data_IF_929869069355
#
_entry.id   IF_929869069355
#
_cell.length_a   1.000
_cell.length_b   1.000
_cell.length_c   1.000
_cell.angle_alpha   90.00
_cell.angle_beta   90.00
_cell.angle_gamma   90.00
#
_symmetry.space_group_name_H-M   'P 1'
#
loop_
_entity.id
_entity.type
_entity.pdbx_description
1 polymer ?
#
# COMPACT_ATOMS: atom_id res chain seq x y z
N UNK A 1 1.79 12.95 28.35
CA UNK A 1 2.11 13.34 26.56
C UNK A 1 0.65 12.96 25.54
N UNK A 2 0.27 13.88 25.33
CA UNK A 2 -0.99 13.30 23.95
C UNK A 2 -0.42 12.09 23.33
N UNK A 3 -0.40 11.54 22.89
CA UNK A 3 0.34 10.19 21.76
C UNK A 3 -0.20 10.81 20.53
N UNK A 4 0.46 11.24 19.10
CA UNK A 4 -0.25 11.82 18.42
C UNK A 4 -1.23 10.89 17.50
N UNK A 5 -1.81 10.70 17.07
CA UNK A 5 -2.18 9.39 16.09
C UNK A 5 -1.42 9.02 15.44
N UNK A 6 -1.07 7.38 15.32
CA UNK A 6 0.17 6.67 14.17
C UNK A 6 -0.37 6.72 12.93
N UNK A 7 0.67 7.01 12.21
CA UNK A 7 0.65 7.18 10.94
C UNK A 7 1.01 5.51 10.47
N UNK A 8 -0.14 5.37 9.69
CA UNK A 8 -0.01 4.28 9.20
C UNK A 8 0.12 4.02 7.50
N UNK A 9 0.94 3.17 6.65
CA UNK A 9 0.76 2.92 5.15
C UNK A 9 0.61 1.92 5.27
N UNK A 10 -0.47 1.78 4.19
CA UNK A 10 -1.57 0.73 4.09
C UNK A 10 -1.18 0.35 2.20
N UNK A 11 -0.82 -1.09 1.82
CA UNK A 11 -0.65 -1.51 0.62
C UNK A 11 -1.18 -2.88 0.42
N UNK A 12 -1.38 -3.32 -0.15
CA UNK A 12 -1.42 -4.32 -1.44
C UNK A 12 -1.00 -5.21 -2.13
N UNK A 13 -1.19 -6.14 -2.88
CA UNK A 13 -0.99 -6.72 -4.09
C UNK A 13 -2.52 -6.83 -5.24
N UNK A 14 -3.97 -6.99 -4.42
CA UNK A 14 -4.81 -7.45 -5.29
C UNK A 14 -5.23 -5.45 -5.78
N UNK A 15 -4.66 -4.33 -5.84
CA UNK A 15 -5.10 -3.31 -5.78
C UNK A 15 -5.49 -1.97 -4.65
N UNK A 16 -5.76 -0.95 -5.59
CA UNK A 16 -6.35 0.22 -4.75
C UNK A 16 -8.01 0.08 -4.47
N UNK A 17 -8.53 -0.25 -5.18
CA UNK A 17 -9.71 -0.65 -5.13
C UNK A 17 -10.20 -2.05 -4.89
N UNK A 18 -9.44 -2.71 -4.27
CA UNK A 18 -9.99 -4.28 -3.38
C UNK A 18 -10.63 -4.26 -2.36
N UNK A 19 -11.92 -4.97 -2.35
CA UNK A 19 -12.24 -4.73 -1.66
C UNK A 19 -12.04 -4.82 0.16
N UNK A 20 -11.11 -6.02 0.62
CA UNK A 20 -10.09 -6.27 1.76
C UNK A 20 -9.35 -4.84 2.33
N UNK A 21 -8.61 -4.22 1.27
CA UNK A 21 -8.22 -3.09 0.85
C UNK A 21 -8.96 -1.70 1.86
N UNK A 22 -10.37 -1.79 1.10
CA UNK A 22 -10.75 -0.64 1.53
C UNK A 22 -11.56 -1.22 3.06
N UNK A 23 -11.63 -2.21 3.62
CA UNK A 23 -12.13 -2.52 4.42
C UNK A 23 -11.19 -2.82 5.88
N UNK A 24 -10.13 -2.88 5.57
CA UNK A 24 -8.90 -2.45 6.09
C UNK A 24 -9.12 -1.38 6.77
N UNK A 25 -8.81 -0.52 5.73
CA UNK A 25 -8.69 1.13 5.93
C UNK A 25 -9.22 1.68 6.47
N UNK A 26 -10.76 1.42 6.56
CA UNK A 26 -12.04 1.64 6.96
C UNK A 26 -11.83 1.16 8.92
N UNK A 27 -11.33 -0.18 8.82
CA UNK A 27 -11.09 -0.41 10.52
C UNK A 27 -9.68 0.48 10.99
N UNK A 28 -8.82 0.89 9.88
CA UNK A 28 -7.64 1.09 10.64
C UNK A 28 -8.08 2.73 11.07
N UNK A 29 -8.48 3.00 10.12
CA UNK A 29 -8.78 4.97 10.57
C UNK A 29 -9.40 5.10 11.75
N UNK A 30 -9.81 4.42 12.54
CA UNK A 30 -10.94 4.86 13.71
C UNK A 30 -9.81 4.58 14.42
N UNK A 31 -8.44 4.58 14.85
CA UNK A 31 -7.40 5.08 15.56
C UNK A 31 -5.85 5.41 15.11
N UNK A 32 -5.63 5.15 13.73
CA UNK A 32 -4.85 5.72 13.19
C UNK A 32 -5.05 7.09 12.17
N UNK A 33 -4.20 7.44 11.39
CA UNK A 33 -4.01 8.13 9.80
C UNK A 33 -3.68 7.67 8.97
N UNK A 34 -4.22 6.90 8.05
CA UNK A 34 -4.09 5.97 7.23
C UNK A 34 -3.98 6.46 5.53
N UNK A 35 -2.67 6.23 5.43
CA UNK A 35 -2.35 6.43 3.89
C UNK A 35 -2.18 5.46 3.20
N UNK A 36 -3.14 5.19 2.21
CA UNK A 36 -3.11 3.91 0.96
C UNK A 36 -2.36 4.45 -0.07
N UNK A 37 -1.18 3.26 -0.38
CA UNK A 37 -0.17 3.85 -1.75
C UNK A 37 -0.57 1.98 -2.21
N UNK A 38 -1.41 1.31 -3.22
CA UNK A 38 -1.23 0.36 -3.97
C UNK A 38 -1.42 0.48 -5.28
N UNK A 39 -1.18 -0.64 -6.16
CA UNK A 39 -1.49 -1.08 -7.92
C UNK A 39 -2.38 -0.50 -8.40
N UNK A 40 -2.33 0.12 -8.89
CA UNK A 40 -3.47 0.39 -9.94
C UNK A 40 -4.59 -0.40 -10.40
N UNK A 41 -4.16 -1.63 -10.83
CA UNK A 41 -4.74 -3.05 -10.98
C UNK A 41 -4.27 -4.22 -10.15
N UNK A 42 -5.29 -4.83 -9.93
CA UNK A 42 -4.91 -6.37 -9.70
C UNK A 42 -3.78 -7.05 -10.07
N UNK A 43 -2.60 -7.14 -9.29
CA UNK A 43 -1.34 -7.65 -9.46
C UNK A 43 -1.03 -9.19 -8.77
N UNK A 44 -1.82 -9.64 -8.42
CA UNK A 44 -1.74 -10.83 -7.66
C UNK A 44 -1.33 -11.58 -8.88
N UNK A 45 0.05 -12.26 -8.17
CA UNK A 45 0.95 -13.27 -9.01
C UNK A 45 2.50 -12.35 -9.50
N UNK A 46 2.58 -11.05 -8.83
CA UNK A 46 3.60 -10.63 -9.58
C UNK A 46 5.14 -10.77 -8.83
N UNK A 47 5.16 -11.50 -7.81
CA UNK A 47 6.11 -11.64 -6.79
C UNK A 47 7.03 -10.14 -6.45
N UNK A 48 8.51 -10.88 -6.20
CA UNK A 48 9.05 -10.18 -5.88
C UNK A 48 9.69 -9.00 -6.84
N UNK A 49 8.82 -8.82 -8.08
CA UNK A 49 9.39 -7.91 -9.35
C UNK A 49 9.71 -6.46 -8.95
N UNK A 50 10.64 -5.56 -8.94
CA UNK A 50 11.01 -4.61 -8.69
C UNK A 50 10.81 -3.81 -10.49
N UNK A 51 10.17 -2.83 -10.88
CA UNK A 51 10.24 -2.62 -12.15
C UNK A 51 11.17 -1.35 -12.52
N UNK A 52 12.21 -1.56 -12.75
CA UNK A 52 13.46 -1.37 -13.25
C UNK A 52 13.41 -0.58 -14.92
N UNK A 53 12.63 -1.00 -15.44
CA UNK A 53 12.81 -0.95 -16.94
C UNK A 53 11.59 0.46 -17.85
N UNK A 54 10.62 0.49 -16.13
CA UNK A 54 9.38 1.68 -17.26
C UNK A 54 9.19 2.79 -15.70
N UNK A 55 8.64 3.77 -16.25
CA UNK A 55 8.58 5.02 -15.68
C UNK A 55 7.14 4.99 -14.58
N UNK A 56 7.33 4.86 -13.58
CA UNK A 56 6.42 4.62 -12.23
C UNK A 56 5.19 5.75 -11.95
N UNK A 57 3.86 5.26 -12.48
CA UNK A 57 2.90 7.17 -12.55
C UNK A 57 2.53 6.30 -11.28
N UNK A 58 2.48 7.52 -10.44
CA UNK A 58 1.83 7.97 -9.33
C UNK A 58 0.70 8.59 -9.86
N UNK A 59 -0.48 8.02 -9.14
CA UNK A 59 -2.12 8.81 -9.11
C UNK A 59 -2.70 8.85 -7.87
N UNK A 60 -2.61 10.07 -7.35
CA UNK A 60 -3.27 10.81 -6.62
C UNK A 60 -5.27 10.24 -6.80
N UNK A 61 -5.92 9.32 -6.23
CA UNK A 61 -7.41 8.75 -6.60
C UNK A 61 -8.11 9.82 -5.87
N UNK A 62 -8.25 9.93 -4.68
CA UNK A 62 -8.33 10.50 -3.49
C UNK A 62 -7.43 11.26 -2.08
N UNK A 63 -8.16 11.63 -1.17
CA UNK A 63 -7.09 11.45 -0.32
C UNK A 63 -7.07 10.78 0.68
N UNK A 64 -5.50 11.27 1.18
CA UNK A 64 -4.79 10.09 1.63
C UNK A 64 -4.92 8.54 0.59
N UNK A 65 -4.99 8.79 -0.83
CA UNK A 65 -5.07 6.95 -1.25
C UNK A 65 -4.65 7.41 -2.75
N UNK A 66 -3.58 7.20 -2.93
CA UNK A 66 -2.60 6.47 -3.99
C UNK A 66 -2.37 5.72 -4.70
N UNK A 67 -2.45 5.79 -5.89
CA UNK A 67 -2.75 4.20 -6.64
C UNK A 67 -1.33 4.51 -7.77
N UNK A 68 -0.19 3.24 -7.94
CA UNK A 68 0.69 3.41 -8.99
C UNK A 68 0.73 2.26 -9.92
N UNK A 69 0.91 2.67 -10.97
CA UNK A 69 1.19 1.56 -12.19
C UNK A 69 2.48 0.81 -11.99
N UNK A 70 2.47 0.04 -11.17
CA UNK A 70 3.78 -0.55 -10.86
C UNK A 70 3.85 -2.34 -9.89
N UNK A 71 4.48 -2.42 -9.20
CA UNK A 71 4.23 -3.71 -8.49
C UNK A 71 3.83 -3.22 -7.05
N UNK A 72 3.62 -4.08 -5.93
CA UNK A 72 3.45 -3.43 -4.63
C UNK A 72 4.68 -3.55 -4.09
N UNK A 73 5.45 -4.01 -4.42
CA UNK A 73 7.18 -3.65 -3.69
C UNK A 73 7.43 -2.47 -4.11
N UNK A 74 6.96 -1.76 -5.45
CA UNK A 74 7.14 -0.42 -6.30
C UNK A 74 6.00 0.59 -5.48
N UNK A 75 5.02 0.08 -5.15
CA UNK A 75 3.96 1.09 -4.29
C UNK A 75 4.78 1.63 -2.85
N UNK A 76 5.09 0.77 -2.00
CA UNK A 76 5.77 1.01 -1.01
C UNK A 76 7.09 1.82 -0.71
N UNK A 77 8.27 1.62 -2.37
CA UNK A 77 9.07 2.29 -1.93
C UNK A 77 8.62 3.79 -2.13
N UNK A 78 8.13 4.10 -3.29
CA UNK A 78 7.18 5.55 -3.91
C UNK A 78 6.94 5.98 -2.88
N UNK A 79 6.30 5.35 -1.86
CA UNK A 79 5.64 5.77 -0.32
C UNK A 79 6.67 6.00 0.45
N UNK A 80 7.46 5.52 0.26
CA UNK A 80 8.47 5.85 1.96
C UNK A 80 9.79 7.01 0.95
N UNK A 81 9.79 6.72 -0.16
CA UNK A 81 10.88 7.35 -1.20
C UNK A 81 10.80 8.35 -2.12
N UNK A 82 9.73 8.78 -2.46
CA UNK A 82 8.50 9.67 -3.11
C UNK A 82 8.81 10.87 -2.72
N UNK A 83 8.95 11.37 -1.36
CA UNK A 83 8.89 12.30 -0.80
C UNK A 83 7.75 12.97 -0.05
N UNK A 84 7.26 14.17 0.89
CA UNK A 84 6.04 14.48 1.31
C UNK A 84 4.77 14.44 0.40
N UNK A 85 5.00 14.34 -1.02
CA UNK A 85 3.81 14.33 -1.39
C UNK A 85 2.57 13.01 -1.23
N UNK A 86 3.28 12.07 -0.69
CA UNK A 86 2.69 10.94 -0.12
C UNK A 86 2.37 11.15 1.34
N UNK A 87 3.40 10.73 2.30
CA UNK A 87 3.00 10.76 3.67
C UNK A 87 4.03 11.75 4.19
N UNK A 88 3.04 12.34 5.16
CA UNK A 88 3.95 13.74 6.31
C UNK A 88 4.60 13.52 6.46
N UNK A 89 4.93 12.67 6.99
CA UNK A 89 6.24 12.18 7.75
C UNK A 89 6.38 10.55 7.47
N UNK A 90 7.42 9.92 7.97
CA UNK A 90 7.82 8.23 8.28
C UNK A 90 6.53 7.78 8.97
N UNK A 91 6.20 6.64 8.15
CA UNK A 91 5.25 6.01 8.97
C UNK A 91 5.05 5.11 10.00
N UNK A 92 4.58 4.92 11.15
CA UNK A 92 4.92 4.47 12.15
C UNK A 92 4.67 2.72 12.28
N UNK A 93 4.12 2.11 11.05
CA UNK A 93 3.88 1.17 10.41
C UNK A 93 3.38 1.07 9.20
N UNK A 94 3.86 -0.01 8.32
CA UNK A 94 3.36 -0.71 7.32
C UNK A 94 2.40 -1.66 7.35
N UNK A 95 1.47 -1.70 6.74
CA UNK A 95 0.53 -3.04 6.57
C UNK A 95 0.08 -3.06 5.52
N UNK A 96 0.47 -4.81 4.74
CA UNK A 96 -0.14 -4.82 3.81
C UNK A 96 -1.04 -5.83 4.09
N UNK A 97 -2.58 -5.59 2.97
CA UNK A 97 -3.48 -6.64 2.93
C UNK A 97 -4.78 -6.03 2.44
N UNK A 98 -5.79 -6.75 3.19
CA UNK A 98 -6.34 -8.15 3.16
C UNK A 98 -6.69 -8.86 1.87
N UNK A 99 -5.13 -9.74 1.92
CA UNK A 99 -5.34 -10.00 0.31
C UNK A 99 -6.65 -11.02 0.14
N UNK A 100 -6.86 -11.60 -1.11
CA UNK A 100 -8.00 -12.64 -0.84
C UNK A 100 -7.84 -14.18 -1.07
N UNK A 101 -7.08 -14.51 -0.22
CA UNK A 101 -6.83 -15.59 -0.36
C UNK A 101 -5.67 -16.22 0.62
N UNK A 102 -5.48 -17.42 1.73
CA UNK A 102 -3.91 -17.45 2.28
C UNK A 102 -2.84 -17.49 1.72
N UNK A 103 -1.94 -16.68 1.86
CA UNK A 103 -0.65 -16.53 1.92
C UNK A 103 0.18 -17.75 2.74
N UNK A 104 0.14 -19.09 2.72
CA UNK A 104 0.90 -20.13 3.17
C UNK A 104 1.88 -21.10 2.70
N UNK A 105 2.79 -21.00 3.52
CA UNK A 105 3.99 -22.04 3.23
C UNK A 105 5.12 -21.12 1.79
N UNK A 106 4.96 -21.91 0.72
CA UNK A 106 5.77 -21.36 -0.48
C UNK A 106 5.38 -20.42 -0.91
N UNK A 107 4.04 -19.76 -0.45
CA UNK A 107 3.23 -18.88 -1.39
C UNK A 107 3.78 -17.51 -0.55
N UNK A 108 4.59 -17.36 0.37
CA UNK A 108 5.12 -16.35 0.83
C UNK A 108 5.70 -15.80 0.37
N UNK A 109 6.74 -16.44 -1.22
CA UNK A 109 7.77 -16.34 -1.90
C UNK A 109 7.54 -15.66 -2.83
N UNK A 110 6.50 -15.69 -3.27
CA UNK A 110 5.29 -15.46 -4.37
C UNK A 110 4.40 -14.26 -4.13
N UNK A 111 3.92 -13.70 -3.04
CA UNK A 111 3.19 -13.09 -2.27
C UNK A 111 3.83 -11.69 -2.50
#
# INVERSE_FOLDING_TARGET
MTSARPLILLSNDDGFDAAGLVALRTALQRFAHVVVCAPLTNQSASSHSLTLNSVLRLRRVEDDTFAVDGTPADCVYIALHAAERILPRWPDMVVSGMNHGPNLGIDVVYS
#
